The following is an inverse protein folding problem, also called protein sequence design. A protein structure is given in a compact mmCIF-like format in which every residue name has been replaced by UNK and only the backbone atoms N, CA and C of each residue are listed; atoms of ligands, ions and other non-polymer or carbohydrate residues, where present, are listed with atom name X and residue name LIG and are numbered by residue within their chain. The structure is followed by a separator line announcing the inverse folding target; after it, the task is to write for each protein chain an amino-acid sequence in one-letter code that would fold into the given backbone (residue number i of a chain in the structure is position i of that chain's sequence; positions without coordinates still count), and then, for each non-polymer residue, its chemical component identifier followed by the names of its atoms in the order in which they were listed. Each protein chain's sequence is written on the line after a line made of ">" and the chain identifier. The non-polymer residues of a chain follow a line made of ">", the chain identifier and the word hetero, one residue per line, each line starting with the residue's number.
data_IF_014862271238
#
_entry.id   IF_014862271238
#
_cell.length_a   1.000
_cell.length_b   1.000
_cell.length_c   1.000
_cell.angle_alpha   90.00
_cell.angle_beta   90.00
_cell.angle_gamma   90.00
#
_symmetry.space_group_name_H-M   'P 1'
#
loop_
_entity.id
_entity.type
_entity.pdbx_description
1 polymer ?
#
# COMPACT_ATOMS: atom_id res chain seq x y z
N UNK A 1 -9.02 8.95 -8.72
CA UNK A 1 -8.97 9.63 -7.71
C UNK A 1 -6.86 9.16 -7.57
N UNK A 2 -6.55 10.00 -6.55
CA UNK A 2 -4.97 9.97 -6.48
C UNK A 2 -4.97 9.68 -5.35
N UNK A 3 -4.26 8.27 -5.07
CA UNK A 3 -3.86 7.14 -3.96
C UNK A 3 -2.30 7.25 -3.26
N UNK A 4 -2.19 6.82 -2.50
CA UNK A 4 -0.41 6.45 -2.00
C UNK A 4 -0.48 5.06 -2.22
N UNK A 5 0.50 4.61 -2.84
CA UNK A 5 0.58 3.44 -3.26
C UNK A 5 1.89 3.00 -2.32
N UNK A 6 1.76 1.30 -2.09
CA UNK A 6 3.11 1.58 -0.73
C UNK A 6 2.92 -0.15 -1.31
N UNK A 7 4.30 -0.40 -1.36
CA UNK A 7 4.57 -1.87 -1.89
C UNK A 7 5.86 -2.27 -0.86
N UNK A 8 5.47 -3.96 -0.84
CA UNK A 8 6.41 -4.22 0.57
C UNK A 8 7.74 -3.67 -0.07
N UNK A 9 8.69 -3.57 1.42
CA UNK A 9 10.30 -2.75 0.68
C UNK A 9 10.45 -1.83 0.02
N UNK A 10 9.69 -1.10 -0.41
CA UNK A 10 9.59 0.29 -1.35
C UNK A 10 9.08 1.35 -0.49
N UNK A 11 9.20 2.92 -1.34
CA UNK A 11 9.02 4.06 -0.76
C UNK A 11 7.64 4.20 -1.64
N UNK A 12 6.50 4.91 -0.68
CA UNK A 12 5.10 5.06 -0.90
C UNK A 12 5.60 6.02 -2.59
N UNK A 13 4.62 6.15 -2.98
CA UNK A 13 4.56 6.91 -4.32
C UNK A 13 3.22 7.11 -4.53
N UNK A 14 2.55 7.95 -5.31
CA UNK A 14 1.44 8.00 -5.46
C UNK A 14 0.79 7.78 -7.09
N UNK A 15 -0.44 7.41 -6.78
CA UNK A 15 -0.88 6.83 -8.09
C UNK A 15 -2.01 7.41 -8.55
N UNK A 16 -2.57 7.83 -9.98
CA UNK A 16 -4.08 7.66 -9.84
C UNK A 16 -4.89 6.32 -10.31
N UNK A 17 -5.85 5.77 -9.51
CA UNK A 17 -6.75 4.84 -9.75
C UNK A 17 -8.07 5.31 -9.51
N UNK A 18 -8.75 4.76 -10.75
CA UNK A 18 -10.10 4.79 -10.78
C UNK A 18 -10.58 3.72 -11.26
N UNK A 19 -11.90 3.08 -10.58
CA UNK A 19 -12.53 2.11 -10.82
C UNK A 19 -12.08 1.26 -10.09
N UNK A 20 -12.69 -0.19 -9.79
CA UNK A 20 -12.47 -1.45 -9.46
C UNK A 20 -11.21 -1.89 -9.99
N UNK A 21 -11.94 -1.82 -11.53
CA UNK A 21 -10.46 -3.14 -12.06
C UNK A 21 -9.19 -2.24 -11.99
N UNK A 22 -9.57 -1.46 -11.47
CA UNK A 22 -8.03 -0.61 -10.96
C UNK A 22 -7.49 -0.64 -9.81
N UNK A 23 -8.13 -0.56 -8.98
CA UNK A 23 -7.96 -0.76 -7.70
C UNK A 23 -7.29 -2.65 -7.52
N UNK A 24 -7.84 -3.60 -8.17
CA UNK A 24 -7.52 -4.79 -8.25
C UNK A 24 -6.10 -5.06 -8.98
N UNK A 25 -6.19 -4.04 -9.67
CA UNK A 25 -4.39 -4.30 -10.14
C UNK A 25 -3.56 -4.03 -9.40
N UNK A 26 -4.03 -2.81 -9.07
CA UNK A 26 -3.04 -2.13 -8.15
C UNK A 26 -2.36 -3.60 -6.90
N UNK A 27 -3.58 -4.12 -6.37
CA UNK A 27 -3.29 -5.25 -5.13
C UNK A 27 -3.50 -6.39 -5.34
N UNK A 28 -3.49 -6.71 -6.79
CA UNK A 28 -3.16 -8.22 -7.39
C UNK A 28 -3.83 -8.97 -7.03
N UNK A 29 -5.48 -8.82 -6.86
CA UNK A 29 -6.61 -9.49 -6.69
C UNK A 29 -8.21 -8.73 -5.81
N UNK A 30 -8.56 -9.52 -5.37
CA UNK A 30 -9.56 -9.25 -5.05
C UNK A 30 -9.50 -8.43 -3.67
N UNK A 31 -9.98 -6.80 -3.58
CA UNK A 31 -9.93 -5.79 -2.35
C UNK A 31 -10.87 -6.26 -1.18
N UNK A 32 -9.74 -5.49 -0.14
CA UNK A 32 -10.71 -5.33 1.10
C UNK A 32 -10.14 -3.97 1.75
N UNK A 33 -10.84 -3.32 2.54
CA UNK A 33 -11.16 -2.20 2.95
C UNK A 33 -10.60 -2.25 4.62
N UNK A 34 -9.48 -1.60 5.49
CA UNK A 34 -9.38 -1.52 6.40
C UNK A 34 -9.09 -0.04 7.15
N UNK A 35 -9.43 -0.02 8.66
CA UNK A 35 -9.67 1.68 8.84
C UNK A 35 -8.89 1.77 9.90
N UNK A 36 -7.43 1.61 10.16
CA UNK A 36 -6.79 1.69 11.00
C UNK A 36 -6.94 2.66 12.04
N UNK A 37 -7.10 3.94 11.54
CA UNK A 37 -6.95 5.01 11.98
C UNK A 37 -8.04 5.60 11.93
N UNK A 38 -8.01 7.09 13.07
CA UNK A 38 -9.58 7.67 12.71
C UNK A 38 -9.85 8.55 11.73
N UNK A 39 -8.52 8.76 11.26
CA UNK A 39 -8.70 9.45 9.93
C UNK A 39 -9.80 8.82 8.82
N UNK A 40 -10.05 10.14 8.33
CA UNK A 40 -11.33 9.73 6.58
C UNK A 40 -10.25 9.30 5.27
N UNK A 41 -9.90 7.84 5.67
CA UNK A 41 -8.73 7.48 5.34
C UNK A 41 -9.25 5.76 5.28
N UNK A 42 -8.96 4.84 4.22
CA UNK A 42 -8.58 3.73 3.77
C UNK A 42 -7.86 3.21 3.50
N UNK A 43 -7.10 1.79 4.06
CA UNK A 43 -6.41 1.07 3.39
C UNK A 43 -6.87 0.06 2.70
N UNK A 44 -6.22 -0.06 1.81
CA UNK A 44 -7.28 -0.91 1.05
C UNK A 44 -6.27 -2.35 0.38
N UNK A 45 -6.14 -3.25 0.32
CA UNK A 45 -5.39 -4.21 0.55
C UNK A 45 -5.80 -5.85 -0.13
N UNK A 46 -4.94 -6.53 -0.87
CA UNK A 46 -5.48 -7.72 -0.96
C UNK A 46 -6.21 -8.84 -0.14
N UNK A 47 -7.48 -9.34 -0.91
CA UNK A 47 -8.28 -9.71 0.67
C UNK A 47 -7.91 -11.13 0.57
N UNK A 48 -7.16 -11.56 -0.24
CA UNK A 48 -6.45 -13.06 0.13
C UNK A 48 -4.76 -13.36 -0.06
N UNK A 49 -4.42 -11.94 0.45
CA UNK A 49 -3.35 -12.04 0.64
C UNK A 49 -2.53 -13.06 1.33
N UNK A 50 -2.71 -13.71 2.21
CA UNK A 50 -2.15 -14.57 2.66
C UNK A 50 -2.17 -16.31 2.26
N UNK A 51 -3.34 -16.18 1.70
CA UNK A 51 -3.55 -17.40 0.88
C UNK A 51 -2.82 -17.69 -0.13
N UNK A 52 -1.89 -16.32 -1.09
CA UNK A 52 -1.23 -16.25 -2.04
C UNK A 52 0.19 -16.19 -1.61
N UNK A 53 0.17 -16.34 -0.23
CA UNK A 53 2.20 -15.87 0.41
C UNK A 53 2.43 -14.77 -0.12
N UNK A 54 2.19 -14.00 0.02
CA UNK A 54 2.55 -12.64 -0.54
C UNK A 54 3.48 -11.74 0.47
N UNK A 55 4.29 -11.43 0.61
CA UNK A 55 5.20 -10.86 0.99
C UNK A 55 4.19 -9.60 2.34
N UNK A 56 4.77 -9.86 3.83
CA UNK A 56 4.90 -9.05 4.72
C UNK A 56 5.23 -7.02 3.98
N UNK A 57 4.33 -6.67 4.21
CA UNK A 57 4.25 -4.86 3.57
C UNK A 57 4.94 -4.41 5.03
N UNK A 58 3.51 -3.45 5.87
CA UNK A 58 3.81 -2.98 6.91
C UNK A 58 3.08 -3.11 8.36
N UNK A 59 3.26 -2.84 9.57
CA UNK A 59 2.47 -3.03 10.70
C UNK A 59 1.24 -1.75 10.73
N UNK A 60 -0.12 -2.47 11.43
CA UNK A 60 -0.66 -1.64 11.07
C UNK A 60 -1.77 -0.87 12.59
N UNK A 61 -1.98 -0.19 13.02
CA UNK A 61 -2.72 -0.16 13.82
C UNK A 61 -4.03 -0.27 13.96
N UNK A 62 -4.98 -0.57 15.27
CA UNK A 62 -6.25 -0.90 14.92
C UNK A 62 -6.44 -2.36 15.48
N UNK A 63 -5.48 -2.61 15.89
CA UNK A 63 -5.99 -4.16 16.18
C UNK A 63 -5.59 -5.27 15.26
N UNK A 64 -5.03 -4.81 13.33
CA UNK A 64 -5.60 -5.45 12.23
C UNK A 64 -4.20 -5.87 11.82
N UNK A 65 -3.05 -5.94 12.94
CA UNK A 65 -1.71 -6.49 13.27
C UNK A 65 -0.66 -5.77 11.40
N UNK A 66 -0.58 -6.17 10.45
CA UNK A 66 -0.15 -5.84 9.67
C UNK A 66 -0.93 -6.25 8.13
N UNK A 67 -0.50 -5.64 7.08
CA UNK A 67 -0.67 -6.27 5.79
C UNK A 67 0.22 -6.44 4.50
N UNK A 68 -0.41 -7.56 4.09
CA UNK A 68 0.62 -8.74 3.58
C UNK A 68 0.23 -7.92 2.20
N UNK A 69 1.71 -8.27 1.25
CA UNK A 69 1.23 -7.50 -0.21
C UNK A 69 1.52 -6.02 -0.33
N UNK A 70 1.25 -5.43 -1.68
CA UNK A 70 1.20 -3.72 -2.17
C UNK A 70 -0.34 -3.49 -1.70
N UNK A 71 -0.37 -2.58 -0.35
CA UNK A 71 -1.96 -1.84 -0.45
C UNK A 71 -1.88 -0.48 -1.00
N UNK A 72 -2.86 0.35 -1.03
CA UNK A 72 -3.08 1.40 -0.91
C UNK A 72 -3.47 2.11 -0.06
N UNK A 73 -3.69 3.30 -0.09
CA UNK A 73 -4.46 4.45 0.99
C UNK A 73 -4.77 5.63 0.23
N UNK A 74 -6.39 5.70 0.61
CA UNK A 74 -7.15 6.55 -0.32
C UNK A 74 -8.46 7.43 0.98
N UNK A 75 -8.71 8.38 0.32
CA UNK A 75 -9.25 8.95 1.41
C UNK A 75 -11.26 8.33 1.12
N UNK A 76 -11.89 8.55 2.35
CA UNK A 76 -13.62 8.37 2.30
C UNK A 76 -14.01 9.33 2.32
N UNK A 77 -14.56 8.91 1.29
CA UNK A 77 -16.30 10.32 0.87
C UNK A 77 -17.21 9.40 1.60
N UNK A 78 -18.52 9.94 1.57
CA UNK A 78 -19.83 9.65 2.44
C UNK A 78 -20.26 8.09 1.75
N UNK A 79 -19.96 8.20 0.13
CA UNK A 79 -20.40 6.05 -0.30
C UNK A 79 -19.25 6.14 -1.25
N UNK A 80 -18.02 6.72 -0.83
CA UNK A 80 -16.95 6.20 -2.46
C UNK A 80 -15.67 6.66 -1.65
N UNK A 81 -14.46 5.68 -2.46
CA UNK A 81 -13.16 5.82 -1.92
C UNK A 81 -13.01 7.26 -2.88
N UNK A 82 -12.23 7.70 -2.14
CA UNK A 82 -11.77 9.30 -3.23
C UNK A 82 -10.48 9.37 -2.56
N UNK A 83 -9.92 10.45 -3.29
CA UNK A 83 -8.39 11.46 -3.50
C UNK A 83 -7.75 11.44 -2.03
N UNK A 84 -7.02 11.29 -1.62
CA UNK A 84 -6.07 11.82 -0.71
C UNK A 84 -5.79 13.14 -0.77
N UNK A 85 -6.08 14.09 0.65
CA UNK A 85 -6.20 15.65 0.79
C UNK A 85 -4.12 15.34 0.23
N UNK A 86 -3.98 16.54 0.02
CA UNK A 86 -2.37 17.00 0.39
C UNK A 86 -1.78 16.64 1.68
N UNK A 87 -2.56 17.58 2.37
CA UNK A 87 -2.12 17.19 3.58
C UNK A 87 -2.42 15.25 3.83
N UNK A 88 -3.21 14.95 3.86
CA UNK A 88 -3.57 13.33 4.05
C UNK A 88 -2.02 12.42 3.31
N UNK A 89 -2.17 12.72 2.28
CA UNK A 89 -0.75 12.45 1.15
C UNK A 89 0.77 12.59 1.92
N UNK A 90 0.61 13.61 2.45
CA UNK A 90 1.88 13.80 3.23
C UNK A 90 1.95 13.12 4.51
N UNK A 91 1.04 13.02 5.11
CA UNK A 91 1.61 12.11 6.87
C UNK A 91 1.19 10.73 6.20
N UNK A 92 0.51 10.42 5.36
CA UNK A 92 0.48 9.13 5.02
C UNK A 92 1.85 8.42 4.57
N UNK A 93 2.76 9.54 3.79
CA UNK A 93 3.83 9.22 3.17
C UNK A 93 5.09 9.14 4.46
N UNK A 94 4.65 10.45 4.82
CA UNK A 94 5.77 9.69 6.03
C UNK A 94 5.58 8.72 7.15
N UNK A 95 4.61 8.19 7.14
CA UNK A 95 4.11 7.53 8.29
C UNK A 95 4.87 5.98 7.90
N UNK A 96 4.67 5.51 6.70
CA UNK A 96 5.08 4.58 5.26
C UNK A 96 6.15 4.46 5.16
N UNK A 97 7.34 5.56 5.22
CA UNK A 97 8.45 6.06 4.62
C UNK A 97 9.63 4.73 4.63
N UNK A 98 9.58 4.19 5.72
CA UNK A 98 10.71 3.16 6.25
C UNK A 98 9.71 1.71 5.69
N UNK A 99 10.76 0.91 5.03
CA UNK A 99 10.26 -0.67 4.91
C UNK A 99 10.45 -1.14 6.17
N UNK A 100 9.35 -2.33 6.47
CA UNK A 100 9.80 -3.29 7.34
C UNK A 100 9.89 -4.42 7.03
N UNK A 101 10.65 -5.24 8.17
CA UNK A 101 10.74 -6.37 7.75
C UNK A 101 10.35 -7.38 8.58
N UNK A 102 9.47 -8.38 8.69
CA UNK A 102 8.58 -8.93 10.05
C UNK A 102 9.52 -10.07 9.79
N UNK A 103 9.69 -10.10 11.92
CA UNK A 103 10.67 -11.12 12.18
C UNK A 103 10.13 -12.07 13.20
N UNK A 104 8.32 -11.27 13.57
CA UNK A 104 8.02 -12.70 14.55
C UNK A 104 6.93 -12.01 15.09
N UNK A 105 6.16 -12.88 15.80
CA UNK A 105 5.26 -11.98 16.38
C UNK A 105 4.69 -12.35 18.11
N UNK A 106 4.32 -11.23 18.33
CA UNK A 106 3.84 -11.15 19.86
C UNK A 106 2.40 -11.57 19.88
N UNK A 107 2.07 -12.56 19.88
CA UNK A 107 0.90 -12.92 19.87
C UNK A 107 -0.05 -12.85 18.32
N UNK A 108 -0.80 -11.94 18.01
CA UNK A 108 -1.54 -11.61 17.02
C UNK A 108 -0.94 -10.48 16.47
N UNK A 109 0.17 -9.94 17.22
CA UNK A 109 0.45 -8.45 16.57
C UNK A 109 2.58 -8.67 15.78
N UNK A 110 2.51 -8.13 15.15
CA UNK A 110 3.99 -8.61 14.31
C UNK A 110 5.17 -7.62 14.76
N UNK A 111 6.13 -8.12 14.88
CA UNK A 111 7.13 -7.78 15.62
C UNK A 111 8.12 -7.68 14.35
N UNK A 112 8.77 -6.26 14.20
CA UNK A 112 8.76 -5.73 13.30
C UNK A 112 10.80 -4.96 13.41
N UNK A 113 11.46 -5.15 12.27
CA UNK A 113 12.44 -4.11 12.04
C UNK A 113 11.96 -2.99 11.16
N UNK A 114 12.44 -1.63 11.25
CA UNK A 114 12.20 -0.71 10.52
C UNK A 114 13.74 -0.80 9.46
N UNK A 115 13.61 -0.65 8.36
CA UNK A 115 14.71 -0.38 7.08
C UNK A 115 14.48 0.36 6.55
N UNK A 116 15.68 1.01 5.28
CA UNK A 116 15.50 2.09 4.43
C UNK A 116 14.38 1.54 3.68
N UNK A 117 13.64 2.25 2.80
CA UNK A 117 12.90 1.25 1.93
C UNK A 117 13.71 1.67 0.50
N UNK A 118 13.25 0.92 -0.89
CA UNK A 118 13.99 1.80 -2.14
C UNK A 118 12.88 2.24 -2.28
N UNK A 119 13.69 3.75 -3.64
CA UNK A 119 12.90 4.14 -3.75
C UNK A 119 11.86 3.44 -5.43
N UNK A 120 11.41 3.82 -5.79
CA UNK A 120 10.04 3.27 -7.01
C UNK A 120 10.98 3.01 -8.08
N UNK A 121 10.79 2.44 -9.02
CA UNK A 121 11.98 2.54 -9.75
C UNK A 121 10.39 2.90 -11.05
N UNK A 122 11.07 3.96 -12.25
CA UNK A 122 10.50 4.28 -12.92
C UNK A 122 9.97 3.29 -14.19
N UNK A 123 8.37 3.59 -14.19
CA UNK A 123 7.96 2.74 -15.39
C UNK A 123 8.92 3.22 -16.52
N UNK A 124 9.02 3.99 -16.82
CA UNK A 124 10.11 4.29 -18.68
C UNK A 124 11.21 3.82 -18.52
N UNK A 125 11.88 3.66 -17.18
CA UNK A 125 12.91 2.80 -17.19
C UNK A 125 12.65 1.13 -18.19
N UNK A 126 12.03 0.98 -17.86
CA UNK A 126 11.65 -0.70 -17.66
C UNK A 126 11.17 -0.67 -19.78
N UNK A 127 10.26 0.09 -19.95
CA UNK A 127 9.75 0.54 -21.32
C UNK A 127 11.18 0.66 -22.10
N UNK A 128 12.05 1.50 -21.56
CA UNK A 128 13.09 1.55 -22.88
C UNK A 128 13.73 0.83 -23.12
N UNK A 129 13.73 -0.38 -22.61
CA UNK A 129 13.73 -1.28 -23.34
C UNK A 129 12.92 -1.93 -24.48
N UNK A 130 12.03 -1.69 -24.63
CA UNK A 130 11.38 -2.16 -25.31
C UNK A 130 11.35 -1.33 -26.52
N UNK A 131 11.33 -0.01 -26.54
CA UNK A 131 11.66 0.38 -27.66
C UNK A 131 12.60 0.05 -27.96
N UNK A 132 13.20 -0.47 -27.13
CA UNK A 132 14.27 -1.12 -27.31
C UNK A 132 14.41 -2.30 -28.40
N UNK A 133 13.63 -2.16 -28.29
CA UNK A 133 13.76 -2.78 -29.44
C UNK A 133 12.63 -2.91 -30.02
N UNK A 134 13.10 -3.10 -30.23
CA UNK A 134 12.43 -2.81 -30.74
C UNK A 134 12.59 -2.66 -31.55
#
# INVERSE_FOLDING_TARGET
>A
MNVLVVEPGVMPYEKEVNGLHEMQAVVGGLIDAIYPSDDPVAIVCNDEALLYHMPFNRSMEGGYGGVFGTFFVCGCGEENFISLTPEQMEKYREKFKKAEILVGFRGNEPVTLKVDAKPKLRQEKAVKHDEIQR
#
